data_IF_737617820898
#
_entry.id   IF_737617820898
#
_cell.length_a   1.000
_cell.length_b   1.000
_cell.length_c   1.000
_cell.angle_alpha   90.00
_cell.angle_beta   90.00
_cell.angle_gamma   90.00
#
_symmetry.space_group_name_H-M   'P 1'
#
loop_
_entity.id
_entity.type
_entity.pdbx_description
1 polymer ?
#
# COMPACT_ATOMS: atom_id res chain seq x y z
N UNK A 1 -11.62 7.81 20.83
CA UNK A 1 -11.90 6.96 20.08
C UNK A 1 -11.69 7.72 18.52
N UNK A 2 -10.95 6.24 17.96
CA UNK A 2 -10.43 6.58 16.53
C UNK A 2 -11.33 6.63 15.23
N UNK A 3 -10.80 7.24 14.69
CA UNK A 3 -11.78 6.73 13.23
C UNK A 3 -10.56 6.92 11.95
N UNK A 4 -11.32 6.00 11.02
CA UNK A 4 -9.84 4.94 10.01
C UNK A 4 -10.95 5.30 8.99
N UNK A 5 -9.97 5.32 7.95
CA UNK A 5 -10.40 5.80 6.17
C UNK A 5 -9.69 5.04 5.41
N UNK A 6 -10.00 4.52 4.01
CA UNK A 6 -9.90 3.98 3.44
C UNK A 6 -9.42 5.01 1.94
N UNK A 7 -8.63 5.10 1.52
CA UNK A 7 -8.19 6.09 -0.05
C UNK A 7 -7.62 5.53 -0.64
N UNK A 8 -8.14 5.81 -2.12
CA UNK A 8 -7.47 5.05 -3.50
C UNK A 8 -6.34 5.89 -4.08
N UNK A 9 -5.45 6.04 -4.26
CA UNK A 9 -4.49 7.30 -5.00
C UNK A 9 -5.33 7.26 -6.45
N UNK A 10 -5.79 7.86 -6.84
CA UNK A 10 -6.05 8.34 -8.25
C UNK A 10 -4.63 9.00 -9.10
N UNK A 11 -3.78 9.62 -8.41
CA UNK A 11 -2.54 10.19 -9.28
C UNK A 11 -1.52 9.62 -9.18
N UNK A 12 -0.02 10.32 -9.39
CA UNK A 12 0.75 9.57 -9.22
C UNK A 12 1.51 9.38 -8.49
N UNK A 13 2.22 8.46 -8.26
CA UNK A 13 3.13 8.31 -6.84
C UNK A 13 3.78 9.55 -6.53
N UNK A 14 4.56 10.32 -7.92
CA UNK A 14 5.20 11.62 -7.71
C UNK A 14 4.95 12.75 -7.08
N UNK A 15 3.27 12.74 -7.41
CA UNK A 15 3.01 13.58 -6.33
C UNK A 15 2.56 13.39 -4.96
N UNK A 16 2.80 12.79 -4.13
CA UNK A 16 2.60 12.19 -2.84
C UNK A 16 4.09 12.80 -1.95
N UNK A 17 3.50 14.04 -1.57
CA UNK A 17 4.62 14.30 -1.04
C UNK A 17 5.07 14.61 0.74
N UNK A 18 5.94 14.28 1.74
CA UNK A 18 5.79 14.30 3.07
C UNK A 18 6.31 15.42 3.55
N UNK A 19 7.04 15.89 2.75
CA UNK A 19 7.87 16.32 3.25
C UNK A 19 7.97 18.74 3.45
N UNK A 20 6.36 18.68 3.77
CA UNK A 20 5.52 20.11 2.91
C UNK A 20 5.52 20.52 5.21
N UNK A 21 5.16 20.06 6.13
CA UNK A 21 5.40 20.35 7.30
C UNK A 21 7.11 20.49 7.79
N UNK A 22 7.27 21.60 8.52
CA UNK A 22 8.13 21.83 9.26
C UNK A 22 8.51 20.76 10.40
N UNK A 23 7.88 19.88 10.88
CA UNK A 23 8.01 18.71 11.27
C UNK A 23 7.58 17.87 10.58
N UNK A 24 8.24 16.98 9.54
CA UNK A 24 7.99 15.55 9.13
C UNK A 24 7.36 14.60 9.76
N UNK A 25 6.51 13.63 9.47
CA UNK A 25 6.20 12.94 10.49
C UNK A 25 6.80 11.58 10.00
N UNK A 26 6.99 11.67 8.40
CA UNK A 26 7.62 10.21 7.58
C UNK A 26 9.00 10.78 6.71
N UNK A 27 9.87 10.22 6.86
CA UNK A 27 11.01 10.25 5.64
C UNK A 27 10.64 9.87 4.32
N UNK A 28 9.84 8.88 4.75
CA UNK A 28 9.29 8.31 3.04
C UNK A 28 8.28 7.24 2.88
N UNK A 29 7.90 6.77 1.90
CA UNK A 29 7.18 5.54 1.52
C UNK A 29 7.33 4.88 0.68
N UNK A 30 6.29 3.71 1.08
CA UNK A 30 6.35 2.81 -0.24
C UNK A 30 5.46 2.01 -0.17
N UNK A 31 4.72 1.40 -1.41
CA UNK A 31 3.61 0.09 -1.56
C UNK A 31 4.35 -1.05 -1.12
N UNK A 32 3.57 -1.73 0.21
CA UNK A 32 3.35 -2.98 0.21
C UNK A 32 2.26 -3.87 0.22
N UNK A 33 2.42 -4.94 0.23
CA UNK A 33 1.11 -6.46 0.16
C UNK A 33 0.17 -5.68 1.54
N UNK A 34 -0.86 -6.07 1.23
CA UNK A 34 -2.18 -5.62 1.99
C UNK A 34 -1.74 -5.84 3.68
N UNK A 35 -1.48 -7.26 3.71
CA UNK A 35 -1.42 -7.32 5.08
C UNK A 35 -0.13 -7.68 5.80
N UNK A 36 0.93 -7.01 5.07
CA UNK A 36 2.55 -6.33 5.95
C UNK A 36 1.97 -5.26 6.73
N UNK A 37 0.78 -4.57 6.97
CA UNK A 37 1.64 -3.48 8.59
C UNK A 37 1.39 -4.42 9.30
N UNK A 38 -0.13 -4.70 9.67
CA UNK A 38 -0.34 -5.80 10.35
C UNK A 38 0.90 -6.34 11.49
N UNK A 39 1.98 -6.80 10.68
CA UNK A 39 2.82 -7.44 10.94
C UNK A 39 3.78 -6.92 11.44
N UNK A 40 4.21 -5.95 11.34
CA UNK A 40 5.23 -4.65 11.39
C UNK A 40 4.84 -3.20 12.50
N UNK A 41 3.71 -3.22 12.50
CA UNK A 41 3.18 -2.15 13.12
C UNK A 41 3.36 -2.37 14.48
N UNK A 42 4.11 -1.12 15.30
CA UNK A 42 4.15 -1.44 17.05
C UNK A 42 3.00 -2.51 17.36
N UNK A 43 3.76 -3.26 18.57
CA UNK A 43 2.76 -3.96 19.02
C UNK A 43 1.36 -3.44 19.85
N UNK A 44 1.00 -1.87 20.30
CA UNK A 44 -0.16 -2.24 20.86
C UNK A 44 -0.70 -1.27 20.01
N UNK A 45 -0.63 -1.23 19.13
CA UNK A 45 -1.38 -1.19 17.82
C UNK A 45 -2.27 -2.25 16.56
N UNK A 46 -1.13 -3.08 17.27
CA UNK A 46 -1.71 -4.41 16.17
C UNK A 46 -2.87 -4.70 16.49
N UNK A 47 -3.62 -4.46 17.19
CA UNK A 47 -5.10 -5.08 17.26
C UNK A 47 -5.64 -4.33 16.43
N UNK A 48 -5.81 -3.13 16.53
CA UNK A 48 -6.57 -1.84 16.03
C UNK A 48 -6.35 -2.19 14.45
N UNK A 49 -4.90 -2.37 13.98
CA UNK A 49 -4.51 -2.11 12.40
C UNK A 49 -5.41 -4.08 12.13
N UNK A 50 -5.60 -4.99 12.57
CA UNK A 50 -5.94 -6.13 12.53
C UNK A 50 -7.98 -5.84 11.94
N UNK A 51 -8.60 -5.17 13.04
CA UNK A 51 -9.94 -4.35 12.64
C UNK A 51 -10.02 -3.85 11.64
N UNK A 52 -9.46 -3.11 11.41
CA UNK A 52 -9.26 -1.78 10.45
C UNK A 52 -8.88 -2.13 8.98
N UNK A 53 -7.99 -3.25 8.88
CA UNK A 53 -7.59 -4.42 7.96
C UNK A 53 -8.27 -5.05 7.38
N UNK A 54 -8.74 -6.03 8.15
CA UNK A 54 -10.40 -6.84 8.15
C UNK A 54 -11.27 -5.91 7.40
N UNK A 55 -11.96 -4.98 8.21
CA UNK A 55 -12.97 -4.20 7.64
C UNK A 55 -13.19 -4.03 6.12
N UNK A 56 -11.87 -3.53 6.11
CA UNK A 56 -11.63 -2.84 4.54
C UNK A 56 -10.93 -3.80 3.57
N UNK A 57 -10.60 -5.06 3.90
CA UNK A 57 -10.47 -6.21 2.88
C UNK A 57 -11.23 -6.45 1.74
N UNK A 58 -12.60 -6.41 1.91
CA UNK A 58 -13.30 -7.03 0.76
C UNK A 58 -13.26 -5.62 0.12
N UNK A 59 -13.48 -4.56 0.35
CA UNK A 59 -13.49 -3.40 -0.71
C UNK A 59 -11.73 -3.56 -1.90
N UNK A 60 -10.91 -3.57 -0.56
CA UNK A 60 -9.47 -3.49 -1.37
C UNK A 60 -8.99 -4.41 -2.09
N UNK A 61 -9.62 -5.92 -1.55
CA UNK A 61 -9.24 -6.78 -2.51
C UNK A 61 -10.39 -6.82 -3.99
N UNK A 62 -11.79 -6.21 -3.98
CA UNK A 62 -12.32 -6.25 -5.46
C UNK A 62 -12.04 -5.51 -5.95
N UNK A 63 -11.51 -4.42 -5.28
CA UNK A 63 -10.16 -2.86 -6.15
C UNK A 63 -9.13 -3.59 -7.24
N UNK A 64 -8.41 -4.77 -6.36
CA UNK A 64 -6.95 -5.52 -7.02
C UNK A 64 -7.53 -6.55 -8.28
N UNK A 65 -8.71 -7.10 -8.19
CA UNK A 65 -9.00 -7.87 -9.30
C UNK A 65 -9.76 -7.18 -10.51
N UNK A 66 -9.91 -5.95 -10.31
CA UNK A 66 -10.23 -4.97 -11.03
C UNK A 66 -9.15 -4.26 -12.39
N UNK A 67 -8.30 -4.38 -11.84
CA UNK A 67 -7.07 -3.37 -12.07
C UNK A 67 -6.73 -4.67 -13.41
N UNK A 68 -6.15 -4.15 -14.35
CA UNK A 68 -5.62 -5.18 -15.81
C UNK A 68 -4.75 -5.41 -15.11
N UNK A 69 -4.20 -7.17 -15.54
CA UNK A 69 -2.93 -7.20 -15.38
C UNK A 69 -1.70 -6.60 -16.28
N UNK A 70 -0.57 -6.03 -15.95
CA UNK A 70 0.47 -6.13 -16.91
C UNK A 70 0.61 -7.25 -17.73
N UNK A 71 0.72 -7.09 -19.31
CA UNK A 71 0.83 -7.89 -20.21
C UNK A 71 2.00 -7.80 -20.33
N UNK A 72 2.61 -9.61 -19.66
CA UNK A 72 4.02 -10.05 -19.86
C UNK A 72 4.76 -9.08 -20.53
N UNK A 73 6.11 -8.57 -20.27
CA UNK A 73 6.98 -8.40 -21.37
C UNK A 73 7.94 -9.39 -22.11
N UNK A 74 8.15 -9.68 -23.34
CA UNK A 74 8.60 -11.03 -23.58
C UNK A 74 9.88 -11.02 -23.05
N UNK A 75 10.04 -12.41 -22.23
CA UNK A 75 11.47 -13.33 -21.78
C UNK A 75 12.46 -12.41 -22.32
N UNK A 76 13.91 -11.66 -22.16
CA UNK A 76 14.79 -11.31 -22.22
C UNK A 76 15.68 -12.53 -22.67
N UNK A 77 15.75 -13.17 -24.18
CA UNK A 77 16.31 -14.59 -24.23
C UNK A 77 17.80 -14.19 -24.17
N UNK A 78 18.79 -14.04 -22.98
CA UNK A 78 20.23 -14.20 -23.28
C UNK A 78 20.80 -15.37 -23.95
N UNK A 79 21.07 -14.89 -25.30
CA UNK A 79 21.88 -15.72 -25.66
C UNK A 79 23.46 -16.28 -24.39
N UNK A 80 23.49 -17.44 -24.14
CA UNK A 80 24.25 -17.64 -24.18
C UNK A 80 25.72 -17.53 -25.24
N UNK A 81 26.59 -16.93 -25.52
CA UNK A 81 28.29 -17.09 -26.37
C UNK A 81 28.88 -18.26 -25.31
#
# INVERSE_FOLDING_TARGET
>A
KQKWFLLQLIGSDADVNMQTSSTPEFDGWRWVSYWYPVRQVVSFKRDVYRRVMKEFASVTMALAESTPKPQSAPAYRRKRG
#
